data_IF_403257264051
#
_entry.id   IF_403257264051
#
_cell.length_a   1.000
_cell.length_b   1.000
_cell.length_c   1.000
_cell.angle_alpha   90.00
_cell.angle_beta   90.00
_cell.angle_gamma   90.00
#
_symmetry.space_group_name_H-M   'P 1'
#
loop_
_entity.id
_entity.type
_entity.pdbx_description
1 polymer ?
#
# COMPACT_ATOMS: atom_id res chain seq x y z
N UNK A 1 -7.99 8.79 -12.60
CA UNK A 1 -7.20 7.95 -11.37
C UNK A 1 -5.88 7.13 -11.99
N UNK A 2 -6.45 6.08 -13.27
CA UNK A 2 -5.63 5.74 -14.15
C UNK A 2 -4.20 6.23 -14.01
N UNK A 3 -3.92 7.14 -14.57
CA UNK A 3 -2.92 7.84 -14.40
C UNK A 3 -1.73 7.77 -13.21
N UNK A 4 -2.19 7.46 -12.22
CA UNK A 4 -1.33 7.26 -11.05
C UNK A 4 -0.61 5.40 -10.79
N UNK A 5 -1.51 4.83 -12.20
CA UNK A 5 -0.90 3.83 -12.35
C UNK A 5 -0.34 3.18 -13.67
N UNK A 6 -0.04 4.01 -14.20
CA UNK A 6 0.74 4.56 -15.92
C UNK A 6 2.01 3.51 -15.24
N UNK A 7 2.87 2.91 -16.20
CA UNK A 7 4.06 2.68 -16.13
C UNK A 7 5.02 3.56 -15.98
N UNK A 8 4.98 4.78 -16.58
CA UNK A 8 5.78 6.36 -15.96
C UNK A 8 5.51 6.37 -14.57
N UNK A 9 4.59 6.52 -13.78
CA UNK A 9 4.34 6.72 -12.71
C UNK A 9 4.81 5.62 -11.57
N UNK A 10 4.71 4.28 -11.88
CA UNK A 10 5.01 3.08 -10.91
C UNK A 10 6.58 2.68 -11.25
N UNK A 11 7.11 3.53 -11.98
CA UNK A 11 9.10 4.04 -12.17
C UNK A 11 9.21 5.22 -11.21
N UNK A 12 7.93 5.77 -11.14
CA UNK A 12 8.63 6.78 -9.91
C UNK A 12 8.54 6.69 -8.39
N UNK A 13 7.42 5.32 -8.32
CA UNK A 13 7.41 4.78 -7.05
C UNK A 13 8.34 4.04 -6.49
N UNK A 14 9.63 3.45 -7.59
CA UNK A 14 10.49 2.12 -7.02
C UNK A 14 11.27 2.70 -6.13
N UNK A 15 11.80 4.08 -6.59
CA UNK A 15 13.00 4.35 -5.22
C UNK A 15 12.23 4.74 -3.58
N UNK A 16 10.67 5.13 -3.15
CA UNK A 16 10.07 5.36 -2.69
C UNK A 16 9.92 4.05 -2.16
N UNK A 17 9.40 3.34 -2.67
CA UNK A 17 9.05 1.83 -1.71
C UNK A 17 10.18 1.07 -1.44
N UNK A 18 11.69 1.19 -2.44
CA UNK A 18 12.74 0.40 -1.57
C UNK A 18 13.10 1.75 -0.16
N UNK A 19 12.96 2.79 -0.43
CA UNK A 19 13.69 3.91 0.42
C UNK A 19 12.74 3.01 1.78
N UNK A 20 11.00 3.57 2.01
CA UNK A 20 10.13 3.26 2.92
C UNK A 20 10.61 1.59 3.19
N UNK A 21 10.95 0.64 2.67
CA UNK A 21 10.76 -0.76 2.70
C UNK A 21 12.11 -0.81 3.57
N UNK A 22 13.20 -0.48 3.40
CA UNK A 22 14.72 0.07 4.59
C UNK A 22 14.09 0.32 5.69
N UNK A 23 13.99 1.38 5.55
CA UNK A 23 13.78 2.00 6.92
C UNK A 23 12.59 1.09 7.34
N UNK A 24 11.12 0.38 7.62
CA UNK A 24 10.46 -0.70 7.91
C UNK A 24 11.07 -1.83 8.54
N UNK A 25 12.53 -2.22 7.44
CA UNK A 25 12.94 -3.78 8.04
C UNK A 25 14.01 -2.88 8.91
N UNK A 26 14.30 -1.66 8.95
CA UNK A 26 15.53 -1.33 9.87
C UNK A 26 14.86 -1.29 11.35
N UNK A 27 13.92 -0.13 11.06
CA UNK A 27 13.02 0.13 12.85
C UNK A 27 12.16 -1.04 13.44
N UNK A 28 11.67 -2.11 12.24
CA UNK A 28 10.60 -3.09 13.28
C UNK A 28 10.87 -4.31 12.87
N UNK A 29 12.36 -4.43 12.44
CA UNK A 29 12.82 -6.00 12.07
C UNK A 29 13.89 -6.48 12.56
N UNK A 30 14.97 -5.38 12.42
CA UNK A 30 16.01 -5.50 13.10
C UNK A 30 16.04 -5.46 14.21
N UNK A 31 17.10 -6.20 14.69
CA UNK A 31 16.87 -6.43 16.61
C UNK A 31 16.28 -7.61 17.44
N UNK A 32 14.86 -8.01 16.63
CA UNK A 32 13.74 -8.38 16.98
C UNK A 32 14.15 -9.93 16.68
N UNK A 33 14.02 -10.80 18.01
CA UNK A 33 14.13 -12.28 17.85
C UNK A 33 13.11 -13.02 17.23
N UNK A 34 11.93 -12.02 17.83
CA UNK A 34 10.67 -12.59 16.51
C UNK A 34 9.80 -11.70 16.04
N UNK A 35 9.50 -11.90 15.00
CA UNK A 35 8.70 -10.50 14.01
C UNK A 35 7.29 -11.09 13.93
N UNK A 36 6.23 -10.73 14.00
CA UNK A 36 5.00 -10.92 13.69
C UNK A 36 4.72 -10.26 12.02
N UNK A 37 4.80 -10.96 10.83
CA UNK A 37 5.13 -10.68 9.69
C UNK A 37 3.89 -9.73 9.21
N UNK A 38 2.32 -10.81 9.51
CA UNK A 38 1.41 -10.19 8.95
C UNK A 38 1.03 -8.85 9.19
N UNK A 39 1.18 -8.56 10.64
CA UNK A 39 0.95 -7.28 11.48
C UNK A 39 1.95 -6.09 11.07
N UNK A 40 3.12 -6.66 10.61
CA UNK A 40 3.78 -5.49 9.95
C UNK A 40 3.58 -5.29 8.27
N UNK A 41 3.90 -6.00 7.96
CA UNK A 41 3.40 -6.04 6.46
C UNK A 41 2.09 -5.16 5.97
N UNK A 42 1.00 -5.59 7.31
CA UNK A 42 -0.08 -4.50 7.31
C UNK A 42 0.60 -3.01 7.01
N UNK A 43 0.97 -2.83 8.31
CA UNK A 43 1.45 -1.51 8.77
C UNK A 43 2.53 -1.01 7.49
N UNK A 44 3.49 -1.48 7.34
CA UNK A 44 4.09 -1.28 5.93
C UNK A 44 3.30 -1.02 4.50
N UNK A 45 2.12 -1.79 3.71
CA UNK A 45 1.26 -1.24 3.14
C UNK A 45 0.55 -0.28 2.87
N UNK A 46 0.20 -0.29 4.21
CA UNK A 46 -0.70 1.30 4.64
C UNK A 46 0.23 2.16 4.20
N UNK A 47 0.93 2.36 5.68
CA UNK A 47 1.96 3.41 5.24
C UNK A 47 2.55 4.25 3.92
N UNK A 48 3.20 2.83 3.07
CA UNK A 48 3.33 3.16 1.64
C UNK A 48 2.27 3.40 0.90
N UNK A 49 0.92 2.75 1.34
CA UNK A 49 -0.39 3.83 0.10
C UNK A 49 -0.45 4.91 0.44
N UNK A 50 -0.05 5.42 1.68
CA UNK A 50 -0.57 6.51 2.15
C UNK A 50 0.67 7.63 1.36
N UNK A 51 1.42 7.00 1.47
CA UNK A 51 2.60 7.96 0.76
C UNK A 51 2.97 7.81 -1.00
N UNK A 52 2.37 6.78 -1.19
CA UNK A 52 2.26 6.65 -2.38
C UNK A 52 1.14 7.49 -3.45
N UNK A 53 -0.49 7.28 -2.81
CA UNK A 53 -1.60 7.70 -3.31
C UNK A 53 -1.53 9.45 -2.58
N UNK A 54 -1.55 9.44 -1.32
CA UNK A 54 -1.72 10.82 -0.59
C UNK A 54 -0.39 11.87 -0.30
N UNK A 55 0.67 10.98 -0.77
CA UNK A 55 2.10 11.81 -0.16
C UNK A 55 2.45 12.76 0.93
N UNK A 56 1.75 11.67 2.06
CA UNK A 56 1.69 11.86 3.61
C UNK A 56 2.69 11.55 3.91
N UNK A 57 3.77 12.03 4.29
CA UNK A 57 5.45 11.69 5.25
C UNK A 57 5.06 11.81 6.59
N UNK A 58 3.90 12.22 7.43
CA UNK A 58 3.87 12.63 8.93
C UNK A 58 3.19 11.34 9.12
N UNK A 59 4.44 10.35 10.02
CA UNK A 59 4.33 9.40 10.54
C UNK A 59 2.74 9.06 11.28
N UNK A 60 2.67 10.51 12.47
CA UNK A 60 1.17 10.71 13.16
C UNK A 60 0.44 10.51 12.75
N UNK A 61 0.35 11.49 11.56
CA UNK A 61 -1.27 11.37 10.47
C UNK A 61 -1.45 10.19 10.02
N UNK A 62 -0.26 9.66 9.35
CA UNK A 62 -0.52 8.19 9.14
C UNK A 62 -0.68 6.86 9.97
N UNK A 63 -0.53 7.50 11.30
CA UNK A 63 -0.87 6.22 12.14
C UNK A 63 -2.67 6.72 12.50
N UNK A 64 -2.70 8.15 12.76
CA UNK A 64 -4.02 8.28 13.05
C UNK A 64 -5.09 7.93 11.80
N UNK A 65 -4.57 8.67 10.78
CA UNK A 65 -5.96 7.38 9.90
C UNK A 65 -5.92 5.89 10.04
N UNK A 66 -4.56 5.13 9.95
CA UNK A 66 -4.69 3.97 10.58
C UNK A 66 -5.99 3.39 11.22
N UNK A 67 -5.95 4.13 12.43
CA UNK A 67 -6.69 3.71 13.99
C UNK A 67 -8.05 4.05 13.31
N UNK A 68 -8.17 4.83 12.51
CA UNK A 68 -9.92 4.74 11.66
C UNK A 68 -10.25 3.85 10.55
N UNK A 69 -8.93 3.19 9.83
CA UNK A 69 -9.29 2.62 8.59
C UNK A 69 -9.28 1.18 9.13
N UNK A 70 -8.48 0.86 10.03
CA UNK A 70 -8.73 -0.73 10.29
C UNK A 70 -9.72 -1.27 10.89
N UNK A 71 -10.48 -0.69 11.93
CA UNK A 71 -11.78 -1.25 12.18
C UNK A 71 -13.38 -0.75 11.15
N UNK A 72 -13.20 -0.36 10.31
CA UNK A 72 -13.89 -0.02 9.00
C UNK A 72 -13.72 -0.78 8.04
N UNK A 73 -12.50 -1.64 7.56
CA UNK A 73 -12.23 -2.64 6.98
C UNK A 73 -12.33 -4.16 7.03
N UNK A 74 -12.30 -4.00 8.42
CA UNK A 74 -12.43 -5.66 9.49
C UNK A 74 -14.22 -5.50 9.43
N UNK A 75 -14.61 -4.98 9.25
CA UNK A 75 -16.13 -4.85 9.37
C UNK A 75 -16.49 -4.31 7.90
N UNK A 76 -16.03 -4.48 6.90
CA UNK A 76 -16.55 -4.26 5.75
C UNK A 76 -17.81 -5.08 4.92
N UNK A 77 -17.17 -6.36 5.37
CA UNK A 77 -17.99 -7.58 5.21
C UNK A 77 -19.01 -8.33 5.98
N UNK A 78 -19.55 -7.37 6.72
CA UNK A 78 -20.21 -7.77 7.71
C UNK A 78 -21.93 -7.43 6.81
N UNK A 79 -23.12 -8.28 7.67
CA UNK A 79 -24.15 -8.36 7.47
C UNK A 79 -24.74 -6.81 7.15
N UNK A 80 -25.50 -6.62 6.48
CA UNK A 80 -25.49 -4.95 6.08
C UNK A 80 -26.74 -4.23 7.03
N UNK A 81 -26.60 -4.53 8.25
CA UNK A 81 -27.79 -3.64 9.34
C UNK A 81 -27.49 -2.49 10.24
N UNK A 82 -27.82 -1.94 9.67
CA UNK A 82 -27.47 -0.22 10.53
C UNK A 82 -28.19 -0.34 11.76
N UNK A 83 -28.04 -1.21 12.62
CA UNK A 83 -28.69 -0.93 14.11
C UNK A 83 -27.55 -0.64 14.76
N UNK A 84 -27.56 0.23 15.70
CA UNK A 84 -26.88 0.63 17.27
C UNK A 84 -26.60 -0.76 17.66
N UNK A 85 -24.69 -0.92 17.96
CA UNK A 85 -24.30 -2.07 17.99
C UNK A 85 -24.13 -3.01 17.20
N UNK A 86 -24.31 -2.79 16.06
CA UNK A 86 -23.91 -4.02 15.01
C UNK A 86 -22.05 -3.78 14.64
N UNK A 87 -22.16 -4.53 14.07
CA UNK A 87 -20.65 -4.08 12.79
C UNK A 87 -20.70 -3.51 11.78
N UNK A 88 -21.70 -3.30 11.04
CA UNK A 88 -22.10 -2.63 9.89
C UNK A 88 -22.38 -1.22 10.37
N UNK A 89 -23.02 -0.77 11.83
CA UNK A 89 -23.24 0.18 11.96
C UNK A 89 -22.12 0.99 12.68
N UNK A 90 -21.14 0.17 12.83
CA UNK A 90 -19.51 0.68 13.70
C UNK A 90 -18.65 0.68 12.41
N UNK A 91 -19.10 -0.13 11.04
CA UNK A 91 -18.29 0.43 10.29
C UNK A 91 -18.38 1.95 9.30
N UNK A 92 -20.12 2.17 9.15
CA UNK A 92 -20.95 3.18 8.57
C UNK A 92 -19.94 4.60 9.49
N UNK A 93 -20.01 4.67 11.02
CA UNK A 93 -19.38 5.33 11.76
C UNK A 93 -17.88 5.61 11.32
N UNK A 94 -17.31 4.62 11.29
CA UNK A 94 -15.66 4.97 10.89
C UNK A 94 -15.41 5.17 10.06
N UNK A 95 -16.30 5.05 9.14
CA UNK A 95 -16.40 5.55 7.31
C UNK A 95 -16.42 6.58 7.65
N UNK A 96 -17.19 7.35 8.02
CA UNK A 96 -17.53 8.86 8.59
C UNK A 96 -16.45 9.65 8.76
N UNK A 97 -15.66 9.20 10.03
CA UNK A 97 -14.27 9.44 10.40
C UNK A 97 -13.34 9.87 9.21
N UNK A 98 -12.95 8.42 8.31
CA UNK A 98 -12.21 8.43 7.28
C UNK A 98 -12.70 9.70 6.51
N UNK A 99 -13.79 9.37 5.97
CA UNK A 99 -14.53 11.03 5.00
C UNK A 99 -13.82 12.32 5.41
N UNK A 100 -14.08 12.68 6.78
CA UNK A 100 -13.82 13.83 7.56
C UNK A 100 -12.09 13.82 7.75
N UNK A 101 -11.77 12.97 7.59
CA UNK A 101 -9.90 13.07 7.98
C UNK A 101 -10.10 13.58 5.97
N UNK A 102 -9.76 12.78 5.31
CA UNK A 102 -9.49 12.53 4.27
C UNK A 102 -9.86 14.14 3.55
N UNK A 103 -11.15 14.86 3.80
CA UNK A 103 -11.65 15.89 3.31
C UNK A 103 -10.67 17.06 3.67
N UNK A 104 -10.32 17.13 4.91
CA UNK A 104 -8.84 18.18 5.20
C UNK A 104 -8.12 17.97 4.37
N UNK A 105 -7.30 16.96 4.27
CA UNK A 105 -6.28 16.85 3.28
C UNK A 105 -6.10 16.78 1.98
N UNK A 106 -7.46 16.97 1.31
CA UNK A 106 -8.46 17.25 -0.28
C UNK A 106 -8.13 18.53 -0.25
N UNK A 107 -8.81 19.12 1.08
CA UNK A 107 -9.01 20.76 0.86
C UNK A 107 -8.20 21.64 1.30
N UNK A 108 -7.27 21.02 1.90
CA UNK A 108 -6.13 21.75 2.05
C UNK A 108 -4.95 21.80 1.20
N UNK A 109 -4.68 20.82 0.77
CA UNK A 109 -4.04 20.53 -1.20
C UNK A 109 -4.45 21.40 -1.97
N UNK A 110 -5.38 21.40 -2.37
CA UNK A 110 -6.44 22.16 -2.86
C UNK A 110 -6.13 23.80 -2.99
N UNK A 111 -5.97 24.26 -1.69
CA UNK A 111 -5.83 25.70 -1.24
C UNK A 111 -4.16 25.81 -1.85
N UNK A 112 -3.51 24.94 -1.32
CA UNK A 112 -2.17 25.35 -1.48
C UNK A 112 -1.71 25.55 -3.03
N UNK A 113 -2.32 24.05 -3.73
CA UNK A 113 -2.77 24.01 -5.31
C UNK A 113 -2.89 25.43 -6.19
N UNK A 114 -3.71 26.06 -5.75
CA UNK A 114 -4.30 27.44 -6.20
C UNK A 114 -3.62 28.33 -5.62
N UNK A 115 -2.64 28.60 -5.30
CA UNK A 115 -1.70 29.62 -4.02
C UNK A 115 -0.79 29.20 -5.42
N UNK A 116 -0.24 28.36 -5.93
CA UNK A 116 0.83 27.95 -6.38
C UNK A 116 0.61 27.36 -8.36
N UNK A 117 -0.37 28.04 -8.60
CA UNK A 117 -0.81 28.32 -10.37
C UNK A 117 -0.03 26.87 -11.27
N UNK A 118 -0.44 26.01 -10.52
CA UNK A 118 0.02 24.48 -11.28
C UNK A 118 -1.53 23.62 -10.48
N UNK A 119 -2.31 23.66 -11.43
CA UNK A 119 -3.64 23.34 -11.16
C UNK A 119 -3.45 21.37 -11.82
N UNK A 120 -3.12 20.41 -11.04
CA UNK A 120 -3.00 19.22 -11.13
C UNK A 120 -4.46 18.99 -11.02
N UNK A 121 -5.45 19.17 -11.54
CA UNK A 121 -7.01 18.42 -11.23
C UNK A 121 -6.83 17.26 -11.40
N UNK A 122 -7.40 16.13 -10.49
CA UNK A 122 -7.48 14.92 -10.56
C UNK A 122 -9.06 14.90 -11.48
N UNK A 123 -8.26 14.48 -12.44
CA UNK A 123 -9.52 14.55 -14.03
C UNK A 123 -10.23 13.06 -13.59
N UNK A 124 -11.52 12.70 -13.70
CA UNK A 124 -11.98 11.75 -14.39
C UNK A 124 -11.21 10.99 -15.85
N UNK A 125 -12.16 9.89 -15.84
CA UNK A 125 -12.02 9.09 -17.37
C UNK A 125 -12.41 9.97 -18.41
N UNK A 126 -13.18 11.32 -18.43
CA UNK A 126 -13.98 11.92 -19.34
C UNK A 126 -12.77 13.05 -19.26
N UNK A 127 -12.30 13.45 -18.64
CA UNK A 127 -11.56 14.57 -18.34
C UNK A 127 -11.88 15.80 -17.56
N UNK A 128 -12.98 15.47 -16.91
CA UNK A 128 -13.95 16.53 -16.12
C UNK A 128 -13.27 16.39 -14.74
N UNK A 129 -13.24 17.76 -13.82
CA UNK A 129 -12.67 17.72 -12.47
C UNK A 129 -13.25 17.09 -11.65
N UNK A 130 -12.99 16.10 -11.40
CA UNK A 130 -13.44 15.27 -9.63
C UNK A 130 -13.80 16.32 -8.63
N UNK A 131 -15.02 15.94 -8.02
CA UNK A 131 -15.40 16.51 -6.70
C UNK A 131 -14.08 16.12 -5.74
N UNK A 132 -14.57 16.57 -4.51
CA UNK A 132 -13.72 16.52 -3.35
C UNK A 132 -14.16 14.84 -2.82
N UNK A 133 -15.52 14.86 -2.49
CA UNK A 133 -16.42 13.61 -2.32
C UNK A 133 -15.86 12.44 -3.57
N UNK A 134 -15.42 12.62 -4.48
CA UNK A 134 -15.62 11.61 -5.26
C UNK A 134 -13.71 10.90 -5.53
N UNK A 135 -13.00 12.27 -4.73
CA UNK A 135 -11.25 11.78 -4.86
C UNK A 135 -11.49 11.66 -3.62
N UNK A 136 -12.38 11.82 -2.55
CA UNK A 136 -11.65 10.87 -1.35
C UNK A 136 -12.44 9.92 -1.14
N UNK A 137 -13.85 9.19 -2.07
CA UNK A 137 -14.19 7.68 -2.10
C UNK A 137 -12.77 6.94 -3.12
N UNK A 138 -12.47 7.77 -4.19
CA UNK A 138 -11.31 7.13 -5.37
C UNK A 138 -10.14 6.51 -4.21
N UNK A 139 -9.52 7.57 -3.38
CA UNK A 139 -8.28 7.57 -2.53
C UNK A 139 -8.95 5.81 -1.02
N UNK A 140 -9.87 5.91 -0.64
CA UNK A 140 -9.84 4.82 0.05
C UNK A 140 -10.39 3.87 -0.69
N UNK A 141 -10.87 3.47 -2.22
CA UNK A 141 -11.08 2.11 -2.26
C UNK A 141 -9.48 2.04 -2.84
N UNK A 142 -8.27 3.17 -3.25
CA UNK A 142 -7.01 2.60 -3.57
C UNK A 142 -6.17 2.11 -2.07
N UNK A 143 -6.75 2.98 -1.04
CA UNK A 143 -6.04 2.34 0.07
C UNK A 143 -6.20 1.04 0.43
N UNK A 144 -8.01 0.46 0.46
CA UNK A 144 -8.21 -0.66 0.77
C UNK A 144 -7.90 -1.81 0.28
N UNK A 145 -7.96 -1.46 -1.41
CA UNK A 145 -7.34 -2.03 -2.49
C UNK A 145 -5.60 -3.02 -1.93
N UNK A 146 -5.04 -1.60 -1.74
CA UNK A 146 -3.67 -1.65 -2.01
C UNK A 146 -3.26 -2.43 -0.62
N UNK A 147 -3.42 -2.25 0.91
CA UNK A 147 -2.51 -2.51 2.07
C UNK A 147 -3.23 -3.97 2.00
N UNK A 148 -4.69 -4.30 2.24
CA UNK A 148 -4.94 -5.73 2.55
C UNK A 148 -4.40 -6.42 1.67
N UNK A 149 -4.67 -6.62 0.74
CA UNK A 149 -4.24 -7.64 -0.73
C UNK A 149 -2.41 -7.67 -0.53
N UNK A 150 -1.76 -6.59 -0.28
CA UNK A 150 -0.27 -6.88 -0.84
C UNK A 150 0.11 -7.28 0.45
N UNK A 151 -0.28 -6.79 1.72
CA UNK A 151 0.08 -7.49 3.09
C UNK A 151 0.02 -9.01 3.12
N UNK A 152 -1.02 -9.18 2.53
CA UNK A 152 -1.83 -10.79 2.50
C UNK A 152 -0.85 -11.70 2.00
N UNK A 153 -0.22 -10.93 0.76
CA UNK A 153 0.38 -11.97 -0.07
C UNK A 153 1.98 -11.43 0.17
N UNK A 154 2.24 -10.48 0.65
CA UNK A 154 3.92 -10.37 1.14
C UNK A 154 3.96 -11.44 2.56
N UNK A 155 3.03 -11.71 3.36
CA UNK A 155 3.15 -12.37 4.25
C UNK A 155 3.16 -14.57 4.27
N UNK A 156 1.93 -14.22 2.98
CA UNK A 156 2.08 -15.81 2.14
C UNK A 156 3.69 -16.07 1.34
N UNK A 157 3.69 -15.15 0.57
CA UNK A 157 5.80 -15.31 -0.06
C UNK A 157 6.77 -15.61 1.21
N UNK A 158 6.94 -14.86 2.31
CA UNK A 158 7.09 -15.47 3.18
C UNK A 158 7.17 -16.73 3.95
N UNK A 159 5.95 -17.05 4.29
CA UNK A 159 5.42 -18.43 4.88
C UNK A 159 6.00 -19.81 3.75
N UNK A 160 5.64 -19.25 2.56
CA UNK A 160 5.74 -20.44 1.65
C UNK A 160 7.19 -20.51 1.41
N UNK A 161 8.25 -19.03 1.30
CA UNK A 161 9.65 -19.65 1.78
C UNK A 161 10.50 -19.91 3.05
N UNK A 162 10.01 -19.96 3.77
CA UNK A 162 10.41 -20.38 5.02
C UNK A 162 10.00 -21.87 4.77
N UNK A 163 9.04 -22.27 4.29
CA UNK A 163 8.67 -23.90 4.24
C UNK A 163 9.70 -24.57 3.16
N UNK A 164 9.88 -23.79 2.13
CA UNK A 164 10.79 -24.05 0.80
C UNK A 164 12.48 -23.65 0.74
N UNK A 165 12.99 -23.88 1.77
CA UNK A 165 14.54 -23.65 1.90
C UNK A 165 15.08 -23.35 0.66
N UNK A 166 14.74 -24.49 -0.25
CA UNK A 166 15.89 -24.52 -1.70
C UNK A 166 15.07 -23.33 -2.37
N UNK A 167 14.56 -23.03 -2.58
CA UNK A 167 13.76 -21.61 -3.17
C UNK A 167 14.34 -20.00 -2.17
N UNK A 168 14.33 -20.39 -1.37
CA UNK A 168 15.14 -19.04 -0.24
C UNK A 168 16.86 -19.11 -0.95
N UNK A 169 17.34 -20.27 -1.27
CA UNK A 169 18.80 -20.08 -1.58
C UNK A 169 18.82 -19.56 -3.19
N UNK A 170 18.11 -19.83 -4.18
CA UNK A 170 17.52 -19.28 -5.21
C UNK A 170 17.56 -17.91 -5.54
N UNK A 171 16.25 -17.77 -4.99
CA UNK A 171 16.04 -16.16 -4.60
C UNK A 171 16.88 -15.76 -3.98
N UNK A 172 17.87 -15.61 -3.13
CA UNK A 172 18.98 -15.15 -2.30
C UNK A 172 20.27 -14.72 -3.89
N UNK A 173 20.42 -15.58 -4.25
CA UNK A 173 21.52 -15.64 -5.42
C UNK A 173 20.73 -14.41 -6.43
N UNK A 174 19.79 -14.58 -6.79
CA UNK A 174 19.20 -13.66 -7.66
C UNK A 174 19.30 -12.32 -7.27
N UNK A 175 19.28 -11.84 -5.94
CA UNK A 175 19.18 -10.39 -5.59
C UNK A 175 20.69 -10.39 -4.89
N UNK A 176 21.65 -11.00 -4.63
CA UNK A 176 22.85 -10.55 -4.62
C UNK A 176 23.85 -10.56 -5.92
N UNK A 177 23.29 -10.90 -6.56
CA UNK A 177 23.54 -10.05 -8.14
C UNK A 177 23.38 -9.30 -8.48
N UNK A 178 22.11 -8.80 -8.05
CA UNK A 178 21.52 -7.31 -8.49
C UNK A 178 22.44 -6.64 -7.28
N UNK A 179 22.45 -6.65 -6.10
CA UNK A 179 23.20 -5.83 -4.90
C UNK A 179 24.59 -5.20 -5.50
N UNK A 180 25.86 -6.50 -5.88
CA UNK A 180 26.52 -5.97 -6.57
C UNK A 180 27.20 -5.23 -7.75
N UNK A 181 25.43 -4.84 -8.13
CA UNK A 181 25.89 -3.96 -9.23
C UNK A 181 25.92 -2.16 -8.70
N UNK A 182 24.95 -2.48 -7.47
CA UNK A 182 24.65 -1.31 -6.84
C UNK A 182 25.82 -0.29 -5.72
N UNK A 183 25.86 0.60 -5.93
CA UNK A 183 27.06 1.52 -5.00
C UNK A 183 26.17 1.06 -3.22
N UNK A 184 26.89 1.69 -2.32
CA UNK A 184 26.37 1.48 -1.09
C UNK A 184 25.39 3.17 -1.04
N UNK A 185 24.52 2.62 -0.57
CA UNK A 185 22.91 3.71 0.03
C UNK A 185 22.20 3.64 -1.49
N UNK A 186 22.47 3.08 -3.02
CA UNK A 186 22.21 3.15 -3.82
C UNK A 186 20.79 2.69 -3.44
N UNK A 187 19.59 3.33 -4.16
CA UNK A 187 17.82 2.90 -4.41
C UNK A 187 17.99 1.98 -5.77
N UNK A 188 17.22 0.86 -5.73
CA UNK A 188 16.82 0.24 -6.63
C UNK A 188 15.89 1.15 -8.01
N UNK A 189 16.46 0.55 -9.16
CA UNK A 189 15.30 1.37 -10.31
C UNK A 189 14.74 0.18 -11.20
N UNK A 190 14.43 0.62 -11.81
CA UNK A 190 13.28 0.82 -12.46
C UNK A 190 14.20 -0.93 -13.70
N UNK A 191 15.02 -0.69 -13.79
CA UNK A 191 15.96 -1.91 -14.71
C UNK A 191 16.16 -3.04 -13.82
N UNK A 192 16.52 -3.06 -12.07
CA UNK A 192 16.96 -3.65 -11.32
C UNK A 192 15.91 -4.29 -11.10
N UNK A 193 14.45 -3.89 -11.29
CA UNK A 193 13.45 -4.79 -10.56
C UNK A 193 12.98 -5.99 -12.34
N UNK A 194 12.80 -5.55 -13.79
CA UNK A 194 13.23 -6.15 -14.70
C UNK A 194 13.70 -6.97 -14.49
N UNK A 195 15.22 -7.36 -13.92
CA UNK A 195 15.76 -8.42 -13.55
C UNK A 195 15.30 -9.80 -12.84
N UNK A 196 14.61 -8.87 -11.61
CA UNK A 196 14.12 -10.01 -10.43
C UNK A 196 12.93 -10.68 -10.87
N UNK A 197 13.56 -11.91 -11.70
CA UNK A 197 12.36 -13.02 -12.74
C UNK A 197 12.38 -14.01 -11.38
N UNK A 198 12.95 -14.66 -11.16
CA UNK A 198 12.66 -15.55 -9.79
C UNK A 198 11.75 -14.99 -8.76
N UNK A 199 12.38 -14.19 -8.14
CA UNK A 199 11.15 -14.06 -7.11
C UNK A 199 10.05 -13.28 -7.66
N UNK A 200 9.42 -12.60 -9.51
CA UNK A 200 8.38 -12.27 -9.82
C UNK A 200 7.58 -13.82 -10.02
N UNK A 201 8.44 -14.88 -10.10
CA UNK A 201 7.34 -15.80 -10.39
C UNK A 201 6.99 -16.69 -8.90
N UNK A 202 8.05 -16.60 -7.66
CA UNK A 202 7.37 -16.14 -6.73
C UNK A 202 6.70 -16.30 -6.20
N UNK A 203 6.46 -14.55 -6.25
CA UNK A 203 5.10 -13.87 -5.98
C UNK A 203 4.03 -14.17 -6.74
N UNK A 204 4.39 -14.73 -8.00
CA UNK A 204 2.90 -15.54 -8.78
C UNK A 204 2.62 -16.74 -8.47
N UNK A 205 3.66 -17.63 -8.15
CA UNK A 205 3.17 -18.87 -7.74
C UNK A 205 2.67 -18.93 -6.24
N UNK A 206 2.72 -17.59 -5.37
CA UNK A 206 1.83 -17.36 -3.76
C UNK A 206 0.94 -17.03 -4.24
N UNK A 207 0.00 -16.22 -5.21
CA UNK A 207 -1.15 -15.68 -5.80
C UNK A 207 -1.52 -16.71 -6.19
N UNK A 208 -1.05 -17.78 -6.97
CA UNK A 208 -1.85 -19.21 -7.70
C UNK A 208 -2.24 -20.27 -7.11
N UNK A 209 -1.66 -20.41 -5.43
CA UNK A 209 -2.15 -21.10 -4.78
C UNK A 209 -2.78 -20.20 -3.78
N UNK A 210 -2.63 -18.97 -2.90
CA UNK A 210 -3.83 -18.40 -2.14
C UNK A 210 -4.01 -17.18 -2.43
N UNK A 211 -4.62 -16.51 -3.69
CA UNK A 211 -4.82 -15.27 -3.73
C UNK A 211 -5.39 -14.74 -2.36
N UNK A 212 -4.73 -13.48 -2.39
CA UNK A 212 -5.57 -12.46 -1.10
C UNK A 212 -6.98 -12.26 -0.92
N UNK A 213 -7.88 -12.19 -2.53
CA UNK A 213 -8.77 -11.78 -2.67
C UNK A 213 -9.59 -13.02 -3.48
N UNK A 214 -10.20 -14.02 -2.66
CA UNK A 214 -11.47 -14.93 -2.85
C UNK A 214 -12.52 -14.90 -3.30
N UNK A 215 -13.01 -15.34 -4.78
CA UNK A 215 -14.27 -15.48 -5.23
C UNK A 215 -14.45 -13.99 -5.47
N UNK A 216 -13.78 -12.69 -6.82
CA UNK A 216 -13.74 -11.94 -7.02
C UNK A 216 -13.35 -12.13 -8.33
N UNK A 217 -13.72 -12.24 -10.02
CA UNK A 217 -13.12 -13.14 -10.92
C UNK A 217 -13.29 -14.54 -10.96
#
# INVERSE_FOLDING_TARGET
>A
MHDILKPEALKQYIPVMDSMEQEHVDSEWAGSEVVKVFPMSKKFTFDLACRLFMSIVDTEHVTRLAKHFTPVTSRMFSVPIDLPGTTYNGAIKGGTLVHKELMKIITDRKKEMMENSRMLLVTDEKGECMSEMEISNNIIGLLVASYETTSTDVTLVLKYLAELPHIIISKRAEQMQIAKTKAPGELLTWEDVQKIKYSWNVACKSLRLAPPSQGVF
#
